data_IF_526099992102
#
_entry.id   IF_526099992102
#
_cell.length_a   1.000
_cell.length_b   1.000
_cell.length_c   1.000
_cell.angle_alpha   90.00
_cell.angle_beta   90.00
_cell.angle_gamma   90.00
#
_symmetry.space_group_name_H-M   'P 1'
#
loop_
_entity.id
_entity.type
_entity.pdbx_description
1 polymer ?
#
# COMPACT_ATOMS: atom_id res chain seq x y z
N UNK A 1 -13.23 55.81 -18.47
CA UNK A 1 -13.49 53.64 -19.40
C UNK A 1 -12.98 53.44 -20.01
N UNK A 2 -11.53 52.53 -19.96
CA UNK A 2 -11.25 52.13 -20.75
C UNK A 2 -11.43 50.89 -20.87
N UNK A 3 -10.75 50.29 -22.50
CA UNK A 3 -11.82 49.22 -23.15
C UNK A 3 -10.38 48.41 -23.06
N UNK A 4 -10.80 46.88 -22.98
CA UNK A 4 -10.42 45.77 -23.55
C UNK A 4 -8.93 44.92 -23.39
N UNK A 5 -8.58 44.10 -22.91
CA UNK A 5 -7.92 43.11 -24.12
C UNK A 5 -7.60 41.81 -23.23
N UNK A 6 -7.79 40.31 -23.33
CA UNK A 6 -6.84 39.62 -23.81
C UNK A 6 -6.20 38.94 -22.72
N UNK A 7 -5.95 37.61 -21.83
CA UNK A 7 -5.13 36.49 -22.55
C UNK A 7 -5.43 35.41 -21.92
N UNK A 8 -5.98 33.99 -22.60
CA UNK A 8 -5.88 32.81 -22.25
C UNK A 8 -4.22 32.53 -22.12
N UNK A 9 -3.75 32.04 -21.11
CA UNK A 9 -2.60 31.20 -21.23
C UNK A 9 -2.10 30.22 -20.64
N UNK A 10 -2.54 29.10 -20.73
CA UNK A 10 -1.46 27.77 -20.21
C UNK A 10 -1.13 27.22 -19.09
N UNK A 11 -1.65 26.59 -18.57
CA UNK A 11 -0.73 25.67 -17.26
C UNK A 11 -1.55 24.01 -17.71
N UNK A 12 -0.90 23.72 -19.30
CA UNK A 12 -0.53 22.36 -18.77
C UNK A 12 1.47 22.43 -18.57
N UNK A 13 1.90 21.46 -17.79
CA UNK A 13 3.15 20.92 -17.40
C UNK A 13 2.95 20.24 -16.62
N UNK A 14 3.47 19.09 -16.60
CA UNK A 14 4.39 18.38 -16.09
C UNK A 14 3.82 17.40 -14.93
N UNK A 15 3.35 16.19 -14.81
CA UNK A 15 3.52 15.39 -13.78
C UNK A 15 4.54 14.66 -14.55
N UNK A 16 5.73 14.77 -14.80
CA UNK A 16 6.91 13.76 -14.88
C UNK A 16 7.05 12.45 -13.91
N UNK A 17 6.70 11.34 -14.38
CA UNK A 17 7.22 10.26 -13.96
C UNK A 17 7.88 10.58 -13.24
N UNK A 18 7.74 9.88 -11.64
CA UNK A 18 8.97 9.37 -11.47
C UNK A 18 9.24 7.91 -11.48
N UNK A 19 10.38 7.97 -12.14
CA UNK A 19 10.75 6.47 -12.65
C UNK A 19 11.83 6.16 -11.30
N UNK A 20 11.26 5.13 -10.96
CA UNK A 20 11.58 4.09 -9.67
C UNK A 20 13.35 3.69 -10.24
N UNK A 21 14.49 4.19 -9.88
CA UNK A 21 15.85 3.42 -10.54
C UNK A 21 15.96 2.50 -9.11
N UNK A 22 15.18 1.30 -9.95
CA UNK A 22 16.01 0.02 -8.86
C UNK A 22 17.42 0.04 -8.77
N UNK A 23 18.47 0.48 -7.55
CA UNK A 23 20.01 0.06 -7.48
C UNK A 23 19.68 -1.38 -6.85
N UNK A 24 20.05 -2.41 -7.88
CA UNK A 24 21.17 -3.49 -7.89
C UNK A 24 21.95 -3.08 -8.19
N UNK A 25 22.79 -3.07 -6.72
CA UNK A 25 23.96 -3.78 -6.43
C UNK A 25 24.76 -4.88 -6.76
N UNK A 26 25.12 -5.65 -7.60
CA UNK A 26 25.79 -7.00 -6.89
C UNK A 26 26.89 -6.48 -6.69
N UNK A 27 27.33 -7.07 -5.42
CA UNK A 27 28.94 -7.50 -4.86
C UNK A 27 28.77 -8.75 -5.23
N UNK A 28 29.30 -9.68 -6.28
CA UNK A 28 29.77 -10.96 -6.28
C UNK A 28 31.24 -10.99 -5.27
N UNK A 29 31.32 -11.97 -4.29
CA UNK A 29 32.49 -12.55 -4.11
C UNK A 29 31.95 -14.25 -4.48
N UNK A 30 32.29 -14.83 -5.16
CA UNK A 30 33.12 -16.18 -4.99
C UNK A 30 33.75 -16.94 -3.90
N UNK A 31 33.46 -18.17 -3.56
CA UNK A 31 34.46 -18.74 -2.72
C UNK A 31 33.56 -20.43 -2.83
N UNK A 32 34.07 -21.33 -3.55
CA UNK A 32 33.96 -22.55 -3.89
C UNK A 32 34.28 -23.41 -2.74
N UNK A 33 33.67 -24.42 -2.22
CA UNK A 33 33.81 -26.06 -2.23
C UNK A 33 33.39 -27.09 -1.01
N UNK A 34 33.00 -28.09 -1.86
CA UNK A 34 32.85 -28.92 -1.18
C UNK A 34 31.27 -29.75 -1.34
N UNK A 35 30.69 -30.76 -2.28
CA UNK A 35 30.18 -31.96 -2.00
C UNK A 35 29.73 -32.95 -1.01
N UNK A 36 28.69 -33.89 -1.13
CA UNK A 36 29.03 -34.87 -1.44
C UNK A 36 27.55 -35.41 -1.94
N UNK A 37 27.12 -36.24 -2.62
CA UNK A 37 26.15 -37.68 -3.45
C UNK A 37 25.04 -37.76 -2.36
N UNK A 38 23.72 -37.65 -3.32
CA UNK A 38 22.78 -38.77 -3.23
C UNK A 38 21.59 -38.62 -3.97
N UNK A 39 21.96 -40.36 -4.33
CA UNK A 39 20.99 -40.71 -5.68
C UNK A 39 19.86 -41.24 -5.55
N UNK A 40 18.56 -41.25 -6.19
CA UNK A 40 17.64 -41.85 -6.34
C UNK A 40 16.90 -41.40 -7.36
N UNK A 41 17.14 -42.07 -8.36
CA UNK A 41 16.41 -42.70 -9.94
C UNK A 41 15.42 -43.65 -9.32
N UNK A 42 13.92 -43.04 -10.34
CA UNK A 42 13.36 -43.86 -10.59
C UNK A 42 12.14 -43.28 -11.68
N UNK A 43 12.51 -43.20 -13.10
CA UNK A 43 11.91 -43.43 -14.52
C UNK A 43 10.79 -43.79 -14.32
N UNK A 44 9.99 -43.99 -15.21
CA UNK A 44 9.22 -44.31 -16.15
C UNK A 44 7.43 -43.71 -16.62
N UNK A 45 7.31 -42.72 -17.57
CA UNK A 45 6.84 -42.78 -18.96
C UNK A 45 5.39 -43.06 -19.27
N UNK A 46 4.39 -42.34 -19.86
CA UNK A 46 3.83 -41.61 -21.13
C UNK A 46 2.54 -41.14 -20.97
N UNK A 47 1.61 -40.23 -21.61
CA UNK A 47 2.04 -40.15 -23.07
C UNK A 47 1.79 -38.32 -23.57
N UNK A 48 2.20 -38.08 -24.47
CA UNK A 48 2.28 -36.69 -24.96
C UNK A 48 0.65 -36.42 -25.85
N UNK A 49 0.25 -35.62 -25.51
CA UNK A 49 -0.61 -34.49 -27.20
C UNK A 49 0.02 -33.07 -26.76
N UNK A 50 1.16 -32.57 -28.09
CA UNK A 50 1.54 -31.62 -28.32
C UNK A 50 0.65 -30.51 -29.07
N UNK A 51 0.04 -29.25 -28.27
CA UNK A 51 -0.38 -28.11 -29.14
C UNK A 51 0.16 -26.51 -28.74
N UNK A 52 1.06 -26.29 -29.93
CA UNK A 52 1.95 -24.68 -29.36
C UNK A 52 0.69 -24.24 -29.77
N UNK A 53 -0.10 -22.84 -28.79
CA UNK A 53 -0.55 -21.94 -29.65
C UNK A 53 0.87 -20.75 -28.97
N UNK A 54 1.57 -20.16 -28.85
CA UNK A 54 1.84 -19.03 -28.21
C UNK A 54 0.85 -18.07 -28.86
N UNK A 55 0.35 -18.21 -27.43
CA UNK A 55 -0.30 -16.74 -26.84
C UNK A 55 0.67 -16.10 -26.17
N UNK A 56 1.34 -14.97 -25.97
CA UNK A 56 2.37 -14.04 -25.43
C UNK A 56 1.12 -13.92 -24.35
N UNK A 57 0.82 -14.57 -23.13
CA UNK A 57 0.55 -14.16 -22.05
C UNK A 57 1.58 -13.06 -21.53
N UNK A 58 0.47 -11.74 -21.59
CA UNK A 58 1.16 -10.50 -20.83
C UNK A 58 1.46 -10.80 -19.72
N UNK A 59 2.55 -11.13 -18.95
CA UNK A 59 2.89 -11.31 -17.30
C UNK A 59 2.92 -9.78 -16.92
N UNK A 60 1.84 -9.46 -17.22
CA UNK A 60 1.55 -8.25 -15.98
C UNK A 60 1.50 -9.69 -14.84
N UNK A 61 2.75 -9.54 -13.94
CA UNK A 61 2.73 -10.27 -12.59
C UNK A 61 2.26 -9.68 -11.54
N UNK A 62 0.45 -9.54 -11.58
CA UNK A 62 -0.28 -8.82 -10.95
C UNK A 62 -0.11 -9.95 -9.89
N UNK A 63 0.97 -9.63 -8.59
CA UNK A 63 1.48 -10.44 -7.19
C UNK A 63 -0.29 -9.83 -6.41
N UNK A 64 -0.61 -11.43 -6.79
CA UNK A 64 -2.29 -11.47 -5.95
C UNK A 64 -1.68 -11.66 -4.66
N UNK A 65 -1.98 -10.83 -3.67
CA UNK A 65 -1.56 -11.88 -2.38
C UNK A 65 -3.11 -11.86 -1.63
N UNK A 66 -2.77 -12.96 -0.34
CA UNK A 66 -3.93 -13.27 0.60
C UNK A 66 -4.29 -11.77 1.40
N UNK A 67 -5.36 -11.65 1.34
CA UNK A 67 -5.81 -10.92 2.53
C UNK A 67 -5.37 -10.48 3.63
N UNK A 68 -4.82 -11.82 4.40
CA UNK A 68 -4.27 -11.56 5.58
C UNK A 68 -2.66 -11.25 5.34
N UNK A 69 -2.32 -11.69 4.86
CA UNK A 69 -0.97 -11.19 4.06
C UNK A 69 -0.88 -9.93 3.83
N UNK A 70 -1.57 -8.60 3.12
CA UNK A 70 -1.99 -7.96 2.77
C UNK A 70 -2.27 -6.93 3.97
N UNK A 71 -3.22 -7.36 5.01
CA UNK A 71 -3.61 -6.50 6.15
C UNK A 71 -2.14 -6.57 7.37
N UNK A 72 -1.51 -7.99 7.36
CA UNK A 72 -0.03 -7.88 7.99
C UNK A 72 0.78 -7.12 7.58
N UNK A 73 1.15 -6.28 5.99
CA UNK A 73 1.75 -5.55 5.48
C UNK A 73 1.34 -4.40 5.89
N UNK A 74 0.17 -3.73 5.53
CA UNK A 74 -0.41 -2.15 5.64
C UNK A 74 -0.66 -2.02 7.12
N UNK A 75 -1.14 -2.89 8.30
CA UNK A 75 -1.35 -2.50 9.28
C UNK A 75 -0.47 -1.77 10.05
N UNK A 76 1.40 -1.87 10.27
CA UNK A 76 1.85 -1.78 11.38
C UNK A 76 2.23 -0.07 10.48
N UNK A 77 1.98 0.00 9.28
CA UNK A 77 2.41 1.47 8.39
C UNK A 77 1.30 2.19 8.89
N UNK A 78 -0.38 2.23 9.46
CA UNK A 78 -1.03 3.28 9.28
C UNK A 78 -0.75 3.44 10.45
N UNK A 79 -0.41 3.87 11.59
CA UNK A 79 -0.16 4.46 12.58
C UNK A 79 1.04 5.92 12.13
N UNK A 80 1.64 5.56 11.19
CA UNK A 80 2.81 6.22 10.70
C UNK A 80 1.85 7.31 9.68
N UNK A 81 1.42 6.73 8.71
CA UNK A 81 1.01 7.55 7.70
C UNK A 81 -0.41 8.28 8.13
N UNK A 82 -1.03 7.79 9.23
CA UNK A 82 -2.33 8.30 9.15
C UNK A 82 -2.09 9.86 10.36
N UNK A 83 -0.93 9.58 11.05
CA UNK A 83 -0.63 10.90 12.11
C UNK A 83 -0.01 11.88 11.37
N UNK A 84 1.31 11.55 10.30
CA UNK A 84 1.62 12.21 9.31
C UNK A 84 0.37 13.11 8.29
N UNK A 85 -0.94 12.18 8.30
CA UNK A 85 -1.67 12.57 7.07
C UNK A 85 -2.44 14.25 7.60
N UNK A 86 -2.75 13.66 9.20
CA UNK A 86 -3.30 14.60 10.37
C UNK A 86 -2.48 15.67 10.36
N UNK A 87 -1.09 15.52 10.60
CA UNK A 87 -0.18 17.04 10.61
C UNK A 87 -0.09 17.68 9.56
N UNK A 88 0.24 16.84 8.01
CA UNK A 88 -0.31 17.91 6.84
C UNK A 88 -1.63 18.39 6.59
N UNK A 89 -2.41 17.90 7.31
CA UNK A 89 -3.64 18.69 6.79
C UNK A 89 -3.81 19.19 8.13
N UNK A 90 -3.98 21.45 7.97
CA UNK A 90 -3.88 21.99 8.56
C UNK A 90 -4.88 22.41 9.19
N UNK A 91 -6.45 21.98 8.89
CA UNK A 91 -7.26 22.19 10.06
C UNK A 91 -6.91 20.71 11.05
N UNK A 92 -7.07 19.68 10.44
CA UNK A 92 -6.58 18.25 11.59
C UNK A 92 -5.67 18.83 12.27
N UNK A 93 -4.33 18.99 11.73
CA UNK A 93 -3.81 19.69 12.79
C UNK A 93 -3.70 20.56 13.80
N UNK A 94 -4.67 22.01 13.40
CA UNK A 94 -5.27 22.77 14.56
C UNK A 94 -5.81 21.81 15.48
N UNK A 95 -6.86 20.64 15.34
CA UNK A 95 -7.46 20.00 16.22
C UNK A 95 -7.25 18.95 17.32
N UNK A 96 -5.56 18.65 16.51
CA UNK A 96 -4.48 17.75 17.10
C UNK A 96 -3.41 18.27 18.34
N UNK A 97 -3.38 19.84 17.94
CA UNK A 97 -2.79 20.89 18.64
C UNK A 97 -3.63 21.62 20.05
N UNK A 98 -4.78 21.68 19.48
CA UNK A 98 -6.24 22.47 20.39
C UNK A 98 -5.78 21.00 21.76
N UNK A 99 -5.82 19.60 21.08
CA UNK A 99 -5.96 18.80 22.58
C UNK A 99 -4.33 18.37 22.60
N UNK A 100 -3.57 19.19 22.32
CA UNK A 100 -2.58 18.36 22.89
C UNK A 100 -2.10 17.23 22.45
N UNK A 101 -2.26 16.56 21.62
CA UNK A 101 -2.16 15.20 21.05
C UNK A 101 -0.88 15.41 19.61
N UNK A 102 0.16 15.10 20.72
CA UNK A 102 0.94 15.02 19.50
C UNK A 102 1.67 13.73 18.76
N UNK A 103 2.84 14.04 17.70
CA UNK A 103 2.47 12.65 17.01
C UNK A 103 3.11 11.38 17.64
N UNK A 104 3.90 11.31 18.73
CA UNK A 104 3.60 10.15 19.70
C UNK A 104 2.16 9.46 20.19
N UNK A 105 1.65 10.15 20.45
CA UNK A 105 0.45 10.01 21.30
C UNK A 105 -0.70 9.77 20.10
N UNK A 106 -0.34 10.12 19.40
CA UNK A 106 -1.43 9.59 17.70
C UNK A 106 -0.87 8.31 17.27
N UNK A 107 0.26 7.97 17.01
CA UNK A 107 0.86 6.64 16.94
C UNK A 107 0.30 5.93 17.67
N UNK A 108 0.56 6.37 19.40
CA UNK A 108 0.15 5.27 20.28
C UNK A 108 -1.29 4.90 20.21
N UNK A 109 -2.24 5.75 19.85
CA UNK A 109 -3.77 5.81 19.50
C UNK A 109 -4.32 4.82 18.83
N UNK A 110 -3.96 5.21 17.88
CA UNK A 110 -4.20 4.40 16.02
C UNK A 110 -4.36 2.79 16.13
N UNK A 111 -3.69 2.38 16.80
CA UNK A 111 -3.76 0.84 17.07
C UNK A 111 -5.12 0.48 17.42
N UNK A 112 -5.64 1.32 18.23
CA UNK A 112 -7.09 0.83 18.81
C UNK A 112 -8.05 0.89 17.51
N UNK A 113 -8.33 1.81 16.92
CA UNK A 113 -8.55 2.35 15.79
C UNK A 113 -8.20 1.68 14.35
N UNK A 114 -7.48 0.82 14.29
CA UNK A 114 -7.07 -0.41 13.18
C UNK A 114 -7.84 -1.49 13.48
N UNK A 115 -7.65 -1.76 14.50
CA UNK A 115 -7.98 -3.39 15.59
C UNK A 115 -9.15 -3.41 15.11
N UNK A 116 -9.91 -2.27 15.47
CA UNK A 116 -11.63 -1.90 15.47
C UNK A 116 -11.99 -2.13 13.78
N UNK A 117 -11.10 -1.48 12.71
CA UNK A 117 -11.70 -0.91 11.58
C UNK A 117 -11.57 -2.38 10.81
N UNK A 118 -9.36 -2.92 11.21
CA UNK A 118 -9.92 -4.21 10.44
C UNK A 118 -11.01 -5.03 10.44
N UNK A 119 -11.71 -5.20 11.95
CA UNK A 119 -12.49 -6.33 12.09
C UNK A 119 -13.86 -5.74 11.34
N UNK A 120 -14.37 -4.38 11.35
CA UNK A 120 -15.20 -4.08 10.53
C UNK A 120 -15.35 -4.09 8.97
N UNK A 121 -14.18 -4.08 8.43
CA UNK A 121 -13.95 -4.07 6.71
C UNK A 121 -13.85 -5.85 6.59
N UNK A 122 -13.14 -6.78 7.36
CA UNK A 122 -13.07 -7.92 6.87
C UNK A 122 -13.45 -8.69 6.63
N UNK A 123 -15.03 -8.90 6.79
CA UNK A 123 -16.02 -9.58 6.09
C UNK A 123 -15.76 -8.74 4.48
N UNK A 124 -15.90 -7.94 4.62
CA UNK A 124 -15.91 -7.10 2.99
C UNK A 124 -14.91 -7.27 2.05
N UNK A 125 -13.55 -7.37 2.75
CA UNK A 125 -12.06 -7.40 1.81
C UNK A 125 -12.28 -8.91 1.14
N UNK A 126 -12.01 -8.84 -0.14
CA UNK A 126 -11.82 -10.18 -0.68
C UNK A 126 -10.39 -10.94 -0.48
N UNK A 127 -10.57 -12.32 -1.05
CA UNK A 127 -10.06 -12.91 0.04
C UNK A 127 -8.64 -12.60 -0.59
N UNK A 128 -8.70 -12.10 -2.19
CA UNK A 128 -7.12 -12.22 -2.77
C UNK A 128 -7.00 -10.78 -3.09
N UNK A 129 -6.18 -9.93 -2.98
CA UNK A 129 -5.94 -8.33 -3.16
C UNK A 129 -4.69 -8.52 -4.05
N UNK A 130 -5.44 -7.76 -5.17
CA UNK A 130 -4.23 -7.03 -6.28
C UNK A 130 -4.04 -5.57 -5.95
N UNK A 131 -2.99 -5.33 -6.51
CA UNK A 131 -2.53 -3.56 -6.79
C UNK A 131 -4.12 -2.80 -6.77
N UNK A 132 -4.64 -2.89 -7.49
CA UNK A 132 -6.07 -1.98 -7.58
C UNK A 132 -6.57 -1.95 -6.12
N UNK A 133 -7.28 -3.37 -5.80
CA UNK A 133 -7.95 -3.64 -4.81
C UNK A 133 -7.17 -2.96 -3.43
N UNK A 134 -5.71 -3.50 -3.51
CA UNK A 134 -5.11 -2.52 -2.34
C UNK A 134 -5.53 -1.12 -2.09
N UNK A 135 -5.38 -0.68 -3.31
CA UNK A 135 -5.58 0.73 -3.41
C UNK A 135 -6.98 0.94 -2.66
N UNK A 136 -7.96 0.42 -2.92
CA UNK A 136 -9.10 1.07 -2.26
C UNK A 136 -9.43 0.06 -0.90
N UNK A 137 -8.86 -0.88 -0.77
CA UNK A 137 -8.80 -1.10 0.61
C UNK A 137 -8.07 -0.20 1.42
N UNK A 138 -7.23 -0.26 1.03
CA UNK A 138 -6.11 0.58 1.62
C UNK A 138 -6.76 2.04 2.63
N UNK A 139 -7.54 3.01 1.74
CA UNK A 139 -7.90 4.00 1.56
C UNK A 139 -9.07 3.84 2.18
N UNK A 140 -10.02 2.70 2.33
CA UNK A 140 -11.49 2.39 2.79
C UNK A 140 -10.33 2.14 4.53
N UNK A 141 -9.63 1.40 4.78
CA UNK A 141 -9.10 1.22 6.13
C UNK A 141 -8.70 2.71 7.09
N UNK A 142 -7.75 3.42 6.04
CA UNK A 142 -7.46 4.87 6.46
C UNK A 142 -8.45 5.26 6.83
N UNK A 143 -9.62 5.64 5.64
CA UNK A 143 -10.77 6.40 5.88
C UNK A 143 -11.54 5.64 7.16
N UNK A 144 -11.40 4.86 7.67
CA UNK A 144 -12.47 4.26 8.48
C UNK A 144 -11.65 4.68 9.71
N UNK A 145 -10.07 4.62 9.77
CA UNK A 145 -9.37 4.86 10.97
C UNK A 145 -9.31 6.24 11.18
N UNK A 146 -9.34 7.29 10.47
CA UNK A 146 -9.31 8.37 10.67
C UNK A 146 -10.60 9.16 11.22
N UNK A 147 -11.40 8.41 11.02
CA UNK A 147 -13.43 8.96 11.63
C UNK A 147 -13.40 8.60 13.03
N UNK A 148 -12.93 6.92 12.97
CA UNK A 148 -13.13 6.79 14.71
C UNK A 148 -12.27 7.47 15.27
N UNK A 149 -10.89 7.55 15.03
CA UNK A 149 -10.00 8.66 15.72
C UNK A 149 -10.30 10.22 15.94
N UNK A 150 -10.91 10.43 14.90
CA UNK A 150 -11.63 11.85 14.78
C UNK A 150 -12.55 12.02 16.31
N UNK A 151 -13.31 11.20 16.01
CA UNK A 151 -14.37 10.91 17.04
C UNK A 151 -14.49 10.71 18.26
N UNK A 152 -13.05 10.00 18.85
CA UNK A 152 -12.65 9.64 20.14
C UNK A 152 -12.03 11.02 20.81
N UNK A 153 -11.01 12.31 19.84
CA UNK A 153 -9.94 12.56 20.15
C UNK A 153 -10.47 13.67 19.39
N UNK A 154 -10.90 14.20 17.99
CA UNK A 154 -10.87 15.62 17.88
C UNK A 154 -12.14 16.37 18.05
N UNK A 155 -13.31 15.44 17.99
CA UNK A 155 -14.97 15.64 18.19
C UNK A 155 -14.95 16.10 19.87
N UNK A 156 -15.24 17.11 20.18
CA UNK A 156 -15.50 17.50 21.36
C UNK A 156 -16.60 16.61 21.72
N UNK A 157 -16.38 16.04 22.68
CA UNK A 157 -17.62 15.15 23.75
C UNK A 157 -18.72 16.86 23.93
N UNK A 158 -19.94 17.13 23.40
CA UNK A 158 -20.76 18.20 23.82
C UNK A 158 -21.76 17.90 25.23
#
# INVERSE_FOLDING_TARGET
MTKQLQAALYIFLGCTLISFTSNAEDTSKSTSTGTTTGTGTSTSTSTSTTTNTNGAASSDSSMEISKDSWLKSVTPLLPDLICKGFENDPQLKKRLDDIKMNYDKCIAAIPESVSKCQQQLYGSIPDKINNDSAAVWGKSLGECIGKDFALKYLIPKS
#
